data_IF_845980404043
#
_entry.id   IF_845980404043
#
_cell.length_a   1.000
_cell.length_b   1.000
_cell.length_c   1.000
_cell.angle_alpha   90.00
_cell.angle_beta   90.00
_cell.angle_gamma   90.00
#
_symmetry.space_group_name_H-M   'P 1'
#
loop_
_entity.id
_entity.type
_entity.pdbx_description
1 polymer ?
2 non-polymer ?
3 non-polymer ?
4 water ?
#
# COMPACT_ATOMS: atom_id res chain seq x y z
N UNK A 48 -19.82 -20.71 -1.13
CA UNK A 48 -19.45 -19.30 -0.98
C UNK A 48 -18.14 -19.18 -0.23
N UNK A 49 -17.41 -18.09 -0.51
CA UNK A 49 -16.03 -17.91 -0.06
C UNK A 49 -15.93 -16.71 0.87
N UNK A 50 -15.06 -16.82 1.86
CA UNK A 50 -15.00 -15.87 2.97
C UNK A 50 -13.59 -15.34 3.09
N UNK A 51 -13.46 -14.01 3.05
CA UNK A 51 -12.16 -13.36 3.08
C UNK A 51 -11.88 -12.80 4.47
N UNK A 52 -10.62 -12.87 4.86
CA UNK A 52 -10.10 -12.11 5.98
C UNK A 52 -9.07 -11.10 5.45
N UNK A 53 -9.37 -9.82 5.58
CA UNK A 53 -8.46 -8.74 5.19
C UNK A 53 -7.70 -8.31 6.42
N UNK A 54 -6.39 -8.53 6.43
CA UNK A 54 -5.56 -8.23 7.59
C UNK A 54 -4.97 -6.84 7.35
N UNK A 55 -5.61 -5.83 7.93
CA UNK A 55 -5.22 -4.45 7.71
C UNK A 55 -6.29 -3.76 6.91
N UNK A 56 -7.54 -3.87 7.36
CA UNK A 56 -8.64 -3.47 6.49
C UNK A 56 -8.76 -1.96 6.34
N UNK A 57 -8.08 -1.18 7.18
CA UNK A 57 -8.11 0.27 7.02
C UNK A 57 -6.88 0.81 6.30
N UNK A 58 -5.97 -0.06 5.89
CA UNK A 58 -4.83 0.34 5.09
C UNK A 58 -5.23 0.70 3.67
N UNK A 59 -4.22 1.14 2.91
CA UNK A 59 -4.45 1.75 1.60
C UNK A 59 -4.89 0.70 0.58
N UNK A 60 -4.48 -0.54 0.77
CA UNK A 60 -5.02 -1.64 -0.01
C UNK A 60 -6.16 -2.36 0.71
N UNK A 61 -6.00 -2.57 2.02
CA UNK A 61 -7.08 -3.19 2.78
C UNK A 61 -8.41 -2.50 2.56
N UNK A 62 -8.40 -1.16 2.57
CA UNK A 62 -9.62 -0.43 2.27
C UNK A 62 -10.13 -0.72 0.85
N UNK A 63 -9.24 -0.70 -0.15
CA UNK A 63 -9.66 -1.06 -1.50
C UNK A 63 -10.27 -2.45 -1.52
N UNK A 64 -9.63 -3.41 -0.85
CA UNK A 64 -10.18 -4.75 -0.77
C UNK A 64 -11.48 -4.77 0.02
N UNK A 65 -11.62 -3.92 1.03
CA UNK A 65 -12.88 -3.88 1.75
C UNK A 65 -14.02 -3.44 0.85
N UNK A 66 -13.75 -2.56 -0.10
CA UNK A 66 -14.80 -2.07 -0.99
C UNK A 66 -15.07 -2.99 -2.17
N UNK A 67 -14.07 -3.70 -2.67
CA UNK A 67 -14.22 -4.44 -3.91
C UNK A 67 -14.73 -5.85 -3.67
N UNK A 68 -14.17 -6.55 -2.69
CA UNK A 68 -14.58 -7.92 -2.41
C UNK A 68 -16.09 -8.11 -2.31
N UNK A 69 -16.85 -7.30 -1.57
CA UNK A 69 -18.29 -7.56 -1.46
C UNK A 69 -19.11 -7.21 -2.70
N UNK A 70 -18.53 -6.53 -3.69
CA UNK A 70 -19.23 -6.27 -4.94
C UNK A 70 -19.76 -7.56 -5.56
N UNK A 71 -20.85 -7.42 -6.32
CA UNK A 71 -21.48 -8.57 -6.98
C UNK A 71 -20.59 -9.14 -8.08
N UNK A 72 -20.11 -8.28 -8.97
CA UNK A 72 -19.26 -8.78 -10.06
C UNK A 72 -17.90 -9.24 -9.58
N UNK A 73 -17.58 -9.16 -8.30
CA UNK A 73 -16.28 -9.62 -7.84
C UNK A 73 -16.17 -11.14 -8.00
N UNK A 74 -15.10 -11.63 -8.63
CA UNK A 74 -14.95 -13.08 -8.82
C UNK A 74 -15.11 -13.86 -7.51
N UNK A 75 -15.77 -15.01 -7.60
CA UNK A 75 -16.10 -15.85 -6.46
C UNK A 75 -17.08 -15.18 -5.51
N UNK A 76 -17.81 -14.18 -6.00
CA UNK A 76 -18.90 -13.60 -5.26
C UNK A 76 -19.90 -14.69 -4.97
N UNK A 77 -20.65 -14.57 -3.86
CA UNK A 77 -20.58 -13.46 -2.91
C UNK A 77 -19.52 -13.70 -1.84
N UNK A 78 -18.82 -12.63 -1.43
CA UNK A 78 -17.77 -12.73 -0.42
C UNK A 78 -18.28 -12.31 0.97
N UNK A 79 -18.08 -13.18 1.96
CA UNK A 79 -18.06 -12.74 3.35
C UNK A 79 -16.68 -12.21 3.66
N UNK A 80 -16.64 -11.09 4.39
CA UNK A 80 -15.40 -10.35 4.61
C UNK A 80 -15.24 -10.08 6.09
N UNK A 81 -14.13 -10.51 6.66
CA UNK A 81 -13.67 -10.02 7.95
C UNK A 81 -12.51 -9.06 7.73
N UNK A 82 -12.51 -7.95 8.46
CA UNK A 82 -11.43 -6.99 8.36
C UNK A 82 -10.82 -6.61 9.70
N UNK A 83 -9.50 -6.75 9.82
CA UNK A 83 -8.79 -6.57 11.08
C UNK A 83 -7.95 -5.30 11.01
N UNK A 84 -7.86 -4.60 12.14
CA UNK A 84 -6.99 -3.45 12.39
C UNK A 84 -6.99 -3.24 13.90
N UNK A 85 -6.28 -2.21 14.35
CA UNK A 85 -6.23 -1.89 15.78
C UNK A 85 -7.16 -0.73 16.15
N UNK A 86 -6.99 0.42 15.51
CA UNK A 86 -7.72 1.62 15.89
C UNK A 86 -9.23 1.35 15.82
N UNK A 87 -10.03 2.20 16.47
CA UNK A 87 -11.48 2.12 16.24
C UNK A 87 -11.79 2.42 14.78
N UNK A 88 -12.69 1.61 14.20
CA UNK A 88 -13.04 1.69 12.80
C UNK A 88 -13.40 3.13 12.41
N UNK A 89 -12.61 3.77 11.54
CA UNK A 89 -12.87 5.16 11.15
C UNK A 89 -14.05 5.30 10.19
N UNK A 90 -14.54 6.54 10.10
CA UNK A 90 -15.77 6.82 9.36
C UNK A 90 -15.66 6.45 7.89
N UNK A 91 -14.53 6.74 7.25
CA UNK A 91 -14.39 6.46 5.82
C UNK A 91 -14.37 4.98 5.50
N UNK A 92 -14.24 4.14 6.51
CA UNK A 92 -14.25 2.70 6.33
C UNK A 92 -15.65 2.10 6.51
N UNK A 93 -16.62 2.90 6.99
CA UNK A 93 -17.95 2.38 7.29
C UNK A 93 -18.79 2.17 6.04
N UNK A 94 -18.49 2.88 4.95
CA UNK A 94 -19.31 2.79 3.74
C UNK A 94 -19.20 1.43 3.07
N UNK A 95 -18.17 0.63 3.41
CA UNK A 95 -18.07 -0.76 3.01
C UNK A 95 -18.88 -1.64 3.96
N UNK A 96 -19.34 -2.80 3.49
CA UNK A 96 -20.06 -3.73 4.39
C UNK A 96 -19.18 -4.83 4.95
N UNK A 97 -18.16 -4.46 5.75
CA UNK A 97 -17.16 -5.38 6.29
C UNK A 97 -17.49 -5.72 7.74
N UNK A 98 -17.22 -6.96 8.14
CA UNK A 98 -17.18 -7.33 9.55
C UNK A 98 -15.87 -6.84 10.16
N UNK A 99 -15.94 -5.77 10.96
CA UNK A 99 -14.75 -5.15 11.53
C UNK A 99 -14.33 -5.90 12.80
N UNK A 100 -13.07 -6.28 12.89
CA UNK A 100 -12.55 -6.98 14.07
C UNK A 100 -11.29 -6.28 14.53
N UNK A 101 -11.37 -5.56 15.63
CA UNK A 101 -10.19 -5.00 16.27
C UNK A 101 -9.32 -6.12 16.84
N UNK A 102 -8.05 -6.14 16.42
CA UNK A 102 -7.06 -7.09 16.90
C UNK A 102 -5.67 -6.52 16.62
N UNK A 103 -4.80 -6.52 17.63
CA UNK A 103 -3.38 -6.21 17.43
C UNK A 103 -2.67 -7.53 17.14
N UNK A 104 -2.29 -7.74 15.87
CA UNK A 104 -1.79 -9.05 15.47
C UNK A 104 -0.35 -9.27 15.90
N UNK A 105 0.27 -8.27 16.53
CA UNK A 105 1.55 -8.52 17.15
C UNK A 105 1.38 -9.34 18.43
N UNK A 106 0.23 -9.21 19.12
CA UNK A 106 -0.03 -9.95 20.37
C UNK A 106 -0.61 -11.33 20.05
N UNK A 107 0.11 -12.42 20.31
CA UNK A 107 -0.44 -13.75 20.04
C UNK A 107 -1.72 -14.04 20.80
N UNK A 108 -1.85 -13.51 22.01
CA UNK A 108 -3.09 -13.66 22.76
C UNK A 108 -4.26 -13.04 22.01
N UNK A 109 -4.16 -11.74 21.70
CA UNK A 109 -5.27 -11.07 21.03
C UNK A 109 -5.56 -11.72 19.69
N UNK A 110 -4.53 -12.19 18.99
CA UNK A 110 -4.73 -12.83 17.70
C UNK A 110 -5.46 -14.16 17.86
N UNK A 111 -5.05 -14.96 18.84
CA UNK A 111 -5.79 -16.17 19.13
C UNK A 111 -7.21 -15.83 19.58
N UNK A 112 -7.36 -14.71 20.30
CA UNK A 112 -8.65 -14.35 20.86
C UNK A 112 -9.61 -13.91 19.78
N UNK A 113 -9.14 -13.06 18.86
CA UNK A 113 -10.02 -12.40 17.91
C UNK A 113 -10.29 -13.25 16.68
N UNK A 114 -9.31 -14.05 16.26
CA UNK A 114 -9.39 -14.74 14.98
C UNK A 114 -9.77 -16.21 15.08
N UNK A 115 -9.54 -16.85 16.23
CA UNK A 115 -9.87 -18.26 16.38
C UNK A 115 -11.36 -18.56 16.16
N UNK A 116 -12.32 -17.77 16.65
CA UNK A 116 -13.73 -18.05 16.34
C UNK A 116 -14.07 -18.08 14.86
N UNK A 117 -13.27 -17.44 13.99
CA UNK A 117 -13.61 -17.25 12.58
C UNK A 117 -13.45 -18.56 11.83
N UNK A 118 -14.40 -19.47 12.06
CA UNK A 118 -14.32 -20.84 11.57
C UNK A 118 -14.25 -20.94 10.05
N UNK A 119 -14.74 -19.92 9.32
CA UNK A 119 -15.13 -20.08 7.93
C UNK A 119 -14.23 -19.33 6.96
N UNK A 120 -13.00 -19.00 7.36
CA UNK A 120 -12.13 -18.27 6.46
C UNK A 120 -11.82 -19.13 5.25
N UNK A 121 -11.87 -18.52 4.08
CA UNK A 121 -11.47 -19.19 2.87
C UNK A 121 -10.21 -18.60 2.26
N UNK A 122 -9.98 -17.30 2.47
CA UNK A 122 -8.88 -16.57 1.84
C UNK A 122 -8.39 -15.48 2.77
N UNK A 123 -7.07 -15.30 2.82
CA UNK A 123 -6.43 -14.31 3.69
C UNK A 123 -5.63 -13.32 2.85
N UNK A 124 -5.83 -12.04 3.13
CA UNK A 124 -5.21 -10.93 2.39
C UNK A 124 -4.40 -10.11 3.39
N UNK A 125 -3.10 -10.39 3.49
CA UNK A 125 -2.24 -9.74 4.49
C UNK A 125 -1.77 -8.43 3.88
N UNK A 126 -2.29 -7.32 4.42
CA UNK A 126 -2.08 -5.99 3.88
C UNK A 126 -1.59 -5.09 5.03
N UNK A 127 -0.54 -5.52 5.72
CA UNK A 127 -0.03 -4.72 6.83
C UNK A 127 1.45 -4.94 7.00
N UNK A 128 2.04 -4.18 7.92
CA UNK A 128 3.46 -4.25 8.22
C UNK A 128 3.73 -3.29 9.37
N UNK A 129 4.92 -3.43 9.95
CA UNK A 129 5.38 -2.58 11.05
C UNK A 129 6.77 -2.04 10.75
N UNK A 130 6.95 -0.75 11.01
CA UNK A 130 8.20 -0.06 10.72
C UNK A 130 9.08 -0.01 11.96
N UNK A 131 10.38 -0.13 11.76
CA UNK A 131 11.34 -0.06 12.85
C UNK A 131 12.51 0.80 12.42
N UNK A 132 13.52 0.92 13.29
CA UNK A 132 14.68 1.71 12.92
C UNK A 132 15.67 0.91 12.08
N UNK A 133 15.88 -0.37 12.39
CA UNK A 133 16.69 -1.25 11.54
C UNK A 133 15.83 -2.30 10.83
N UNK A 134 16.21 -2.62 9.60
CA UNK A 134 15.54 -3.67 8.85
C UNK A 134 15.55 -5.00 9.61
N UNK A 135 16.63 -5.30 10.34
CA UNK A 135 16.67 -6.53 11.12
C UNK A 135 15.52 -6.54 12.12
N UNK A 136 15.26 -5.40 12.75
CA UNK A 136 14.09 -5.26 13.60
C UNK A 136 12.80 -5.53 12.82
N UNK A 137 12.64 -4.88 11.65
CA UNK A 137 11.45 -5.11 10.83
C UNK A 137 11.25 -6.59 10.55
N UNK A 138 12.36 -7.32 10.37
CA UNK A 138 12.28 -8.73 10.06
C UNK A 138 11.53 -9.50 11.14
N UNK A 139 11.98 -9.37 12.39
CA UNK A 139 11.36 -10.13 13.45
C UNK A 139 9.97 -9.62 13.74
N UNK A 140 9.77 -8.30 13.71
CA UNK A 140 8.45 -7.74 14.01
C UNK A 140 7.42 -8.21 12.99
N UNK A 141 7.79 -8.21 11.71
CA UNK A 141 6.84 -8.56 10.67
C UNK A 141 6.69 -10.07 10.51
N UNK A 142 7.73 -10.82 10.84
CA UNK A 142 7.58 -12.26 10.90
C UNK A 142 6.59 -12.66 11.98
N UNK A 143 6.76 -12.12 13.17
CA UNK A 143 5.89 -12.45 14.30
C UNK A 143 4.43 -12.14 13.98
N UNK A 144 4.15 -10.93 13.45
CA UNK A 144 2.77 -10.59 13.13
C UNK A 144 2.19 -11.58 12.12
N UNK A 145 2.91 -11.81 11.02
CA UNK A 145 2.44 -12.79 10.05
C UNK A 145 2.28 -14.17 10.68
N UNK A 146 3.22 -14.56 11.54
CA UNK A 146 3.16 -15.91 12.11
C UNK A 146 2.00 -16.04 13.08
N UNK A 147 1.82 -15.06 13.97
CA UNK A 147 0.65 -15.04 14.84
C UNK A 147 -0.61 -15.33 14.04
N UNK A 148 -0.81 -14.61 12.93
CA UNK A 148 -2.04 -14.72 12.18
C UNK A 148 -2.18 -16.12 11.58
N UNK A 149 -1.14 -16.60 10.93
CA UNK A 149 -1.26 -17.87 10.25
C UNK A 149 -1.43 -19.00 11.24
N UNK A 150 -0.63 -19.02 12.31
CA UNK A 150 -0.70 -20.10 13.30
C UNK A 150 -2.11 -20.29 13.87
N UNK A 151 -2.97 -19.28 13.77
CA UNK A 151 -4.34 -19.43 14.23
C UNK A 151 -5.26 -19.88 13.10
N UNK A 152 -5.23 -19.20 11.95
CA UNK A 152 -6.23 -19.42 10.93
C UNK A 152 -6.13 -20.85 10.38
N UNK A 153 -4.92 -21.26 10.00
CA UNK A 153 -4.75 -22.53 9.29
C UNK A 153 -5.32 -23.73 10.05
N UNK A 154 -5.04 -23.93 11.35
CA UNK A 154 -5.69 -25.04 12.05
C UNK A 154 -7.18 -24.84 12.29
N UNK A 155 -7.69 -23.60 12.23
CA UNK A 155 -9.08 -23.36 12.58
C UNK A 155 -10.01 -23.26 11.38
N UNK A 156 -9.48 -23.15 10.16
CA UNK A 156 -10.30 -22.91 8.97
C UNK A 156 -10.15 -24.07 8.00
N UNK A 157 -10.99 -25.11 8.12
CA UNK A 157 -10.90 -26.27 7.22
C UNK A 157 -11.25 -25.95 5.79
N UNK A 158 -11.71 -24.74 5.52
CA UNK A 158 -12.02 -24.33 4.15
C UNK A 158 -10.97 -23.37 3.60
N UNK A 159 -9.97 -23.03 4.40
CA UNK A 159 -8.91 -22.11 4.00
C UNK A 159 -8.25 -22.58 2.72
N UNK A 160 -8.40 -21.82 1.64
CA UNK A 160 -7.88 -22.24 0.35
C UNK A 160 -6.58 -21.54 -0.02
N UNK A 161 -6.42 -20.28 0.36
CA UNK A 161 -5.35 -19.47 -0.19
C UNK A 161 -4.97 -18.38 0.80
N UNK A 162 -3.68 -18.05 0.81
CA UNK A 162 -3.14 -16.99 1.65
C UNK A 162 -2.35 -16.04 0.76
N UNK A 163 -2.80 -14.79 0.66
CA UNK A 163 -2.27 -13.82 -0.30
C UNK A 163 -1.51 -12.73 0.44
N UNK A 164 -0.20 -12.70 0.25
CA UNK A 164 0.70 -11.83 1.02
C UNK A 164 1.22 -10.69 0.15
N UNK A 165 1.12 -9.46 0.66
CA UNK A 165 1.58 -8.29 -0.07
C UNK A 165 2.91 -7.81 0.52
N UNK A 166 3.94 -7.81 -0.33
CA UNK A 166 5.24 -7.23 -0.03
C UNK A 166 5.43 -6.00 -0.91
N UNK A 167 6.44 -5.97 -1.78
CA UNK A 167 6.63 -4.80 -2.61
C UNK A 167 7.91 -4.84 -3.41
N UNK A 168 8.10 -3.78 -4.20
CA UNK A 168 9.29 -3.64 -5.04
C UNK A 168 10.58 -3.55 -4.23
N UNK A 169 10.51 -3.12 -2.98
CA UNK A 169 11.70 -3.13 -2.15
C UNK A 169 12.31 -4.53 -2.00
N UNK A 170 11.59 -5.56 -2.42
CA UNK A 170 12.17 -6.90 -2.52
C UNK A 170 13.36 -6.91 -3.47
N UNK A 171 13.33 -6.05 -4.49
CA UNK A 171 14.39 -5.99 -5.48
C UNK A 171 15.37 -4.86 -5.21
N UNK A 172 14.95 -3.84 -4.46
CA UNK A 172 15.75 -2.64 -4.26
C UNK A 172 16.53 -2.67 -2.96
N UNK A 173 16.16 -3.55 -2.02
CA UNK A 173 16.71 -3.55 -0.69
C UNK A 173 15.87 -2.67 0.22
N UNK A 174 16.17 -2.68 1.52
CA UNK A 174 15.39 -1.88 2.47
C UNK A 174 15.73 -0.40 2.35
N UNK A 175 14.82 0.43 2.88
CA UNK A 175 15.00 1.88 2.89
C UNK A 175 16.44 2.30 3.09
N UNK A 176 17.02 1.88 4.22
CA UNK A 176 18.36 2.33 4.64
C UNK A 176 19.42 2.09 3.59
N UNK A 177 19.15 1.18 2.63
CA UNK A 177 20.11 0.71 1.64
C UNK A 177 19.70 1.06 0.24
N UNK A 178 18.49 1.58 0.03
CA UNK A 178 18.04 1.93 -1.30
C UNK A 178 18.98 2.95 -1.92
N UNK A 179 19.34 2.73 -3.18
CA UNK A 179 20.30 3.59 -3.83
C UNK A 179 21.73 3.41 -3.37
N UNK A 180 22.00 2.45 -2.50
CA UNK A 180 23.34 2.25 -1.95
C UNK A 180 23.88 0.86 -2.21
N UNK A 181 23.18 0.03 -2.98
CA UNK A 181 23.57 -1.37 -3.17
C UNK A 181 23.37 -1.75 -4.64
N UNK A 182 24.22 -2.65 -5.12
CA UNK A 182 24.07 -3.19 -6.47
C UNK A 182 22.82 -4.03 -6.52
N UNK A 183 21.80 -3.53 -7.18
CA UNK A 183 20.61 -4.32 -7.45
C UNK A 183 20.70 -4.96 -8.83
N UNK A 184 19.72 -5.81 -9.13
CA UNK A 184 19.59 -6.32 -10.48
C UNK A 184 19.10 -5.20 -11.36
N UNK A 185 19.64 -5.14 -12.55
CA UNK A 185 19.25 -4.12 -13.48
C UNK A 185 17.74 -4.21 -13.71
N UNK A 186 16.99 -3.10 -13.56
CA UNK A 186 15.57 -3.03 -13.89
C UNK A 186 15.32 -3.10 -15.41
N UNK A 187 14.11 -3.46 -15.85
CA UNK A 187 12.87 -3.72 -15.10
C UNK A 187 12.96 -4.98 -14.28
N UNK A 188 12.36 -4.98 -13.10
CA UNK A 188 12.49 -6.10 -12.18
C UNK A 188 11.51 -7.22 -12.55
N UNK A 189 12.02 -8.44 -12.69
CA UNK A 189 11.17 -9.61 -12.90
C UNK A 189 11.18 -10.49 -11.65
N UNK A 190 10.09 -11.24 -11.47
CA UNK A 190 9.77 -11.79 -10.16
C UNK A 190 10.77 -12.84 -9.68
N UNK A 191 11.41 -13.57 -10.59
CA UNK A 191 12.11 -14.75 -10.11
C UNK A 191 13.61 -14.69 -10.37
N UNK A 192 14.20 -13.53 -10.10
CA UNK A 192 15.63 -13.33 -9.96
C UNK A 192 16.05 -13.53 -8.52
N UNK A 193 17.34 -13.77 -8.26
CA UNK A 193 17.76 -14.10 -6.89
C UNK A 193 17.58 -12.94 -5.93
N UNK A 194 17.35 -13.27 -4.65
CA UNK A 194 17.24 -12.24 -3.63
C UNK A 194 18.59 -11.57 -3.42
N UNK A 195 18.54 -10.30 -3.03
CA UNK A 195 19.76 -9.60 -2.63
C UNK A 195 20.33 -10.25 -1.38
N UNK A 196 21.64 -10.22 -1.25
CA UNK A 196 22.28 -10.77 -0.04
C UNK A 196 22.28 -9.79 1.13
N UNK A 197 21.12 -9.14 1.35
CA UNK A 197 20.87 -8.27 2.51
C UNK A 197 19.55 -8.64 3.14
N UNK A 198 19.49 -8.57 4.47
CA UNK A 198 18.27 -8.83 5.22
C UNK A 198 17.11 -8.03 4.64
N UNK A 199 15.94 -8.65 4.58
CA UNK A 199 14.77 -8.01 4.02
C UNK A 199 13.56 -8.71 4.62
N UNK A 200 12.67 -7.97 5.28
CA UNK A 200 11.59 -8.65 5.97
C UNK A 200 10.58 -9.24 4.99
N UNK A 201 10.56 -8.76 3.75
CA UNK A 201 9.83 -9.48 2.71
C UNK A 201 10.33 -10.92 2.57
N UNK A 202 11.65 -11.13 2.69
CA UNK A 202 12.18 -12.48 2.56
C UNK A 202 11.83 -13.32 3.78
N UNK A 203 12.04 -12.77 4.97
CA UNK A 203 11.57 -13.40 6.20
C UNK A 203 10.09 -13.77 6.10
N UNK A 204 9.26 -12.79 5.74
CA UNK A 204 7.83 -13.03 5.59
C UNK A 204 7.55 -14.09 4.53
N UNK A 205 8.30 -14.10 3.44
CA UNK A 205 8.08 -15.11 2.39
C UNK A 205 8.39 -16.50 2.91
N UNK A 206 9.63 -16.72 3.37
CA UNK A 206 10.03 -18.05 3.82
C UNK A 206 9.08 -18.57 4.87
N UNK A 207 8.54 -17.68 5.70
CA UNK A 207 7.53 -18.07 6.68
C UNK A 207 6.27 -18.57 5.99
N UNK A 208 5.70 -17.75 5.11
CA UNK A 208 4.55 -18.14 4.30
C UNK A 208 4.69 -19.55 3.76
N UNK A 209 5.79 -19.78 3.05
CA UNK A 209 6.07 -21.09 2.46
C UNK A 209 5.87 -22.21 3.47
N UNK A 210 6.47 -22.09 4.66
CA UNK A 210 6.38 -23.16 5.66
C UNK A 210 4.94 -23.38 6.11
N UNK A 211 4.28 -22.31 6.56
CA UNK A 211 2.93 -22.41 7.12
C UNK A 211 1.96 -23.09 6.16
N UNK A 212 1.96 -22.71 4.89
CA UNK A 212 0.98 -23.25 3.96
C UNK A 212 1.13 -24.74 3.75
N UNK A 213 2.26 -25.31 4.17
CA UNK A 213 2.45 -26.75 4.09
C UNK A 213 1.76 -27.51 5.20
N UNK A 214 1.32 -26.82 6.26
CA UNK A 214 0.62 -27.48 7.34
C UNK A 214 -0.76 -27.98 6.91
N UNK A 215 -1.35 -27.37 5.89
CA UNK A 215 -2.66 -27.74 5.39
C UNK A 215 -2.56 -28.16 3.94
N UNK A 216 -2.95 -29.40 3.65
CA UNK A 216 -2.82 -29.93 2.29
C UNK A 216 -3.72 -29.17 1.33
N UNK A 217 -3.19 -28.85 0.16
CA UNK A 217 -3.90 -28.02 -0.78
C UNK A 217 -3.93 -26.54 -0.44
N UNK A 218 -3.44 -26.13 0.73
CA UNK A 218 -3.34 -24.71 1.01
C UNK A 218 -2.29 -24.08 0.11
N UNK A 219 -2.58 -22.88 -0.37
CA UNK A 219 -1.84 -22.31 -1.48
C UNK A 219 -1.64 -20.82 -1.22
N UNK A 220 -0.61 -20.23 -1.82
CA UNK A 220 -0.18 -18.88 -1.48
C UNK A 220 0.04 -18.03 -2.73
N UNK A 221 0.17 -16.71 -2.51
CA UNK A 221 0.59 -15.80 -3.56
C UNK A 221 1.22 -14.59 -2.92
N UNK A 222 2.13 -13.95 -3.64
CA UNK A 222 2.86 -12.78 -3.18
C UNK A 222 2.67 -11.67 -4.20
N UNK A 223 2.46 -10.44 -3.73
CA UNK A 223 2.19 -9.33 -4.62
C UNK A 223 3.11 -8.17 -4.28
N UNK A 224 3.85 -7.69 -5.28
CA UNK A 224 4.90 -6.72 -5.04
C UNK A 224 4.52 -5.43 -5.73
N UNK A 225 3.72 -4.59 -5.12
CA UNK A 225 3.36 -3.33 -5.77
C UNK A 225 4.54 -2.40 -5.74
N UNK A 226 4.45 -1.37 -6.55
CA UNK A 226 5.31 -0.21 -6.43
C UNK A 226 4.66 0.77 -5.48
N UNK A 227 5.07 2.02 -5.59
CA UNK A 227 4.40 3.04 -4.81
C UNK A 227 2.92 3.04 -5.16
N UNK A 228 2.10 3.03 -4.11
CA UNK A 228 0.67 2.80 -4.22
C UNK A 228 -0.05 4.14 -4.25
N UNK A 229 -0.81 4.39 -5.31
CA UNK A 229 -1.76 5.51 -5.35
C UNK A 229 -3.06 4.97 -4.79
N UNK A 230 -3.48 5.48 -3.63
CA UNK A 230 -4.65 4.95 -2.96
C UNK A 230 -5.27 5.96 -2.04
N UNK A 231 -6.21 5.48 -1.23
CA UNK A 231 -6.88 6.30 -0.22
C UNK A 231 -6.86 5.58 1.12
N UNK A 232 -6.25 6.20 2.12
CA UNK A 232 -6.38 5.75 3.50
C UNK A 232 -5.67 6.72 4.43
N UNK A 233 -6.42 7.58 5.13
CA UNK A 233 -5.82 8.50 6.11
C UNK A 233 -5.05 7.81 7.21
N UNK A 234 -5.07 6.48 7.29
CA UNK A 234 -4.32 5.77 8.30
C UNK A 234 -3.02 5.14 7.80
N UNK A 235 -2.83 5.04 6.48
CA UNK A 235 -1.71 4.27 5.93
C UNK A 235 -0.36 4.87 6.33
N UNK A 236 0.60 4.00 6.62
CA UNK A 236 1.96 4.46 6.88
C UNK A 236 2.71 4.89 5.63
N UNK A 237 2.26 4.50 4.43
CA UNK A 237 2.93 4.90 3.18
C UNK A 237 1.85 5.32 2.22
N UNK A 238 1.46 6.60 2.26
CA UNK A 238 0.39 7.11 1.42
C UNK A 238 0.87 8.32 0.63
N UNK A 239 1.46 8.06 -0.53
CA UNK A 239 2.10 9.12 -1.29
C UNK A 239 1.08 10.17 -1.72
N UNK A 240 -0.03 9.74 -2.35
CA UNK A 240 -1.04 10.70 -2.81
C UNK A 240 -1.59 11.51 -1.64
N UNK A 241 -2.04 10.82 -0.57
CA UNK A 241 -2.52 11.53 0.61
C UNK A 241 -1.56 12.60 1.08
N UNK A 242 -0.29 12.23 1.29
CA UNK A 242 0.69 13.20 1.75
C UNK A 242 0.85 14.34 0.76
N UNK A 243 0.91 14.02 -0.54
CA UNK A 243 1.08 15.08 -1.53
C UNK A 243 -0.11 16.01 -1.57
N UNK A 244 -1.32 15.50 -1.30
CA UNK A 244 -2.48 16.37 -1.26
C UNK A 244 -2.38 17.38 -0.13
N UNK A 245 -1.96 16.96 1.06
CA UNK A 245 -1.87 17.88 2.18
C UNK A 245 -0.90 19.00 1.85
N UNK A 246 0.24 18.63 1.28
CA UNK A 246 1.26 19.60 0.90
C UNK A 246 0.66 20.69 0.04
N UNK A 247 0.02 20.31 -1.07
CA UNK A 247 -0.58 21.30 -1.96
C UNK A 247 -1.56 22.18 -1.20
N UNK A 248 -2.40 21.58 -0.37
CA UNK A 248 -3.37 22.36 0.40
C UNK A 248 -2.67 23.42 1.23
N UNK A 249 -1.70 22.99 2.04
CA UNK A 249 -0.87 23.92 2.80
C UNK A 249 -0.30 25.01 1.90
N UNK A 250 0.18 24.63 0.71
CA UNK A 250 0.71 25.62 -0.21
C UNK A 250 -0.35 26.60 -0.67
N UNK A 251 -1.52 26.09 -1.03
CA UNK A 251 -2.62 26.96 -1.43
C UNK A 251 -2.94 27.95 -0.32
N UNK A 252 -3.05 27.45 0.90
CA UNK A 252 -3.51 28.29 1.99
C UNK A 252 -2.50 29.39 2.29
N UNK A 253 -1.21 29.08 2.20
CA UNK A 253 -0.14 30.05 2.39
C UNK A 253 0.12 30.89 1.16
N UNK A 254 -0.49 30.55 0.02
CA UNK A 254 -0.23 31.25 -1.22
C UNK A 254 1.16 31.07 -1.79
N UNK A 255 1.88 30.04 -1.35
CA UNK A 255 3.22 29.80 -1.84
C UNK A 255 3.15 28.87 -3.06
N UNK A 256 4.30 28.63 -3.67
CA UNK A 256 4.38 27.77 -4.84
C UNK A 256 4.41 26.31 -4.37
N UNK A 257 3.86 25.43 -5.20
CA UNK A 257 4.03 23.99 -5.01
C UNK A 257 5.40 23.60 -5.56
N UNK A 258 6.41 23.78 -4.73
CA UNK A 258 7.76 23.44 -5.12
C UNK A 258 7.91 21.92 -5.17
N UNK A 259 8.90 21.45 -5.94
CA UNK A 259 9.11 20.03 -6.07
C UNK A 259 10.10 19.53 -5.02
N UNK A 260 9.72 18.61 -4.13
CA UNK A 260 10.67 18.09 -3.15
C UNK A 260 11.26 16.76 -3.58
N UNK A 261 12.07 16.78 -4.62
CA UNK A 261 12.61 15.52 -5.10
C UNK A 261 13.81 15.73 -5.99
N UNK A 262 14.32 14.63 -6.50
CA UNK A 262 15.54 14.68 -7.28
C UNK A 262 15.22 14.81 -8.76
N UNK A 263 16.24 15.13 -9.56
CA UNK A 263 16.01 15.31 -10.99
C UNK A 263 15.52 14.03 -11.64
N UNK A 264 15.99 12.88 -11.14
CA UNK A 264 15.56 11.62 -11.73
C UNK A 264 14.07 11.38 -11.49
N UNK A 265 13.55 11.80 -10.34
CA UNK A 265 12.12 11.67 -10.11
C UNK A 265 11.35 12.68 -10.92
N UNK A 266 11.94 13.84 -11.19
CA UNK A 266 11.27 14.87 -11.97
C UNK A 266 11.17 14.47 -13.43
N UNK A 267 12.31 14.09 -14.02
CA UNK A 267 12.46 13.89 -15.45
C UNK A 267 12.58 12.44 -15.88
N UNK A 268 12.85 11.53 -14.96
CA UNK A 268 12.91 10.13 -15.32
C UNK A 268 11.54 9.49 -15.41
N UNK A 269 11.50 8.31 -16.02
CA UNK A 269 10.26 7.54 -16.04
C UNK A 269 9.96 7.05 -14.63
N UNK A 270 8.68 7.12 -14.25
CA UNK A 270 8.21 6.49 -13.02
C UNK A 270 7.00 5.62 -13.32
N UNK A 271 6.64 4.83 -12.33
CA UNK A 271 5.40 4.08 -12.44
C UNK A 271 4.86 3.92 -11.03
N UNK A 272 3.64 3.42 -10.93
CA UNK A 272 3.01 3.28 -9.63
C UNK A 272 1.99 2.15 -9.71
N UNK A 273 1.38 1.87 -8.56
CA UNK A 273 0.46 0.76 -8.41
C UNK A 273 -0.83 1.27 -7.79
N UNK A 274 -1.87 1.36 -8.60
CA UNK A 274 -3.18 1.77 -8.14
C UNK A 274 -3.72 0.77 -7.13
N UNK A 275 -4.37 1.28 -6.08
CA UNK A 275 -4.72 0.42 -4.94
C UNK A 275 -5.91 -0.48 -5.27
N UNK A 276 -6.85 0.01 -6.07
CA UNK A 276 -7.91 -0.86 -6.55
C UNK A 276 -7.32 -1.97 -7.42
N UNK A 277 -6.39 -1.62 -8.32
CA UNK A 277 -5.76 -2.64 -9.14
C UNK A 277 -5.02 -3.64 -8.27
N UNK A 278 -4.25 -3.16 -7.29
CA UNK A 278 -3.58 -4.08 -6.37
C UNK A 278 -4.61 -5.00 -5.71
N UNK A 279 -5.75 -4.45 -5.29
CA UNK A 279 -6.81 -5.31 -4.76
C UNK A 279 -7.28 -6.32 -5.80
N UNK A 280 -7.59 -5.85 -7.02
CA UNK A 280 -7.98 -6.79 -8.07
C UNK A 280 -6.93 -7.87 -8.26
N UNK A 281 -5.66 -7.50 -8.09
CA UNK A 281 -4.56 -8.45 -8.24
C UNK A 281 -4.59 -9.52 -7.15
N UNK A 282 -4.79 -9.12 -5.89
CA UNK A 282 -4.98 -10.09 -4.81
C UNK A 282 -6.08 -11.08 -5.14
N UNK A 283 -7.27 -10.55 -5.43
CA UNK A 283 -8.41 -11.41 -5.78
C UNK A 283 -8.07 -12.34 -6.94
N UNK A 284 -7.37 -11.83 -7.95
CA UNK A 284 -7.06 -12.64 -9.11
C UNK A 284 -6.28 -13.90 -8.74
N UNK A 285 -5.21 -13.76 -7.96
CA UNK A 285 -4.41 -14.92 -7.61
C UNK A 285 -5.15 -15.82 -6.63
N UNK A 286 -5.97 -15.22 -5.77
CA UNK A 286 -6.74 -15.99 -4.79
C UNK A 286 -7.71 -16.96 -5.44
N UNK A 287 -8.19 -16.64 -6.64
CA UNK A 287 -9.19 -17.47 -7.29
C UNK A 287 -8.66 -18.19 -8.54
N UNK A 288 -7.63 -17.64 -9.21
CA UNK A 288 -7.13 -18.29 -10.43
C UNK A 288 -6.18 -19.40 -10.07
N UNK A 289 -6.58 -20.65 -10.26
CA UNK A 289 -5.70 -21.78 -9.86
C UNK A 289 -4.39 -21.82 -10.62
N UNK A 290 -4.34 -21.25 -11.83
CA UNK A 290 -3.08 -21.21 -12.57
C UNK A 290 -2.19 -20.04 -12.15
N UNK A 291 -2.59 -19.29 -11.12
CA UNK A 291 -1.72 -18.32 -10.47
C UNK A 291 -1.20 -18.81 -9.13
N UNK A 292 -1.50 -20.03 -8.75
CA UNK A 292 -1.24 -20.45 -7.38
C UNK A 292 0.25 -20.59 -7.14
N UNK A 293 0.68 -20.25 -5.92
CA UNK A 293 2.06 -20.39 -5.50
C UNK A 293 3.02 -19.63 -6.42
N UNK A 294 2.80 -18.32 -6.51
CA UNK A 294 3.65 -17.47 -7.34
C UNK A 294 3.74 -16.07 -6.74
N UNK A 295 4.90 -15.45 -6.90
CA UNK A 295 5.04 -14.02 -6.65
C UNK A 295 4.82 -13.26 -7.95
N UNK A 296 4.07 -12.17 -7.87
CA UNK A 296 3.77 -11.34 -9.04
C UNK A 296 3.96 -9.88 -8.70
N UNK A 297 4.60 -9.14 -9.59
CA UNK A 297 4.54 -7.69 -9.52
C UNK A 297 3.12 -7.21 -9.80
N UNK A 298 2.80 -6.01 -9.31
CA UNK A 298 1.56 -5.39 -9.71
C UNK A 298 1.77 -3.88 -9.88
N UNK A 299 1.80 -3.42 -11.13
CA UNK A 299 1.87 -1.99 -11.44
C UNK A 299 0.92 -1.67 -12.59
N UNK A 300 0.74 -0.38 -12.80
CA UNK A 300 -0.40 0.08 -13.55
C UNK A 300 -0.38 -0.29 -15.01
N UNK A 301 0.78 -0.67 -15.55
CA UNK A 301 0.89 -1.01 -16.95
C UNK A 301 1.34 0.12 -17.83
N UNK A 302 1.74 1.25 -17.25
CA UNK A 302 2.24 2.38 -18.00
C UNK A 302 3.32 3.09 -17.18
N UNK A 303 3.88 4.15 -17.75
CA UNK A 303 4.89 4.98 -17.09
C UNK A 303 4.42 6.43 -17.13
N UNK A 304 5.13 7.27 -16.39
CA UNK A 304 4.76 8.67 -16.36
C UNK A 304 5.97 9.42 -15.85
N UNK A 305 5.92 10.73 -15.94
CA UNK A 305 6.94 11.57 -15.36
C UNK A 305 6.33 12.52 -14.33
N UNK A 306 7.01 12.69 -13.18
CA UNK A 306 6.50 13.60 -12.16
C UNK A 306 6.44 15.04 -12.66
N UNK A 307 7.35 15.41 -13.57
CA UNK A 307 7.26 16.71 -14.24
C UNK A 307 5.87 16.93 -14.82
N UNK A 308 5.23 15.87 -15.30
CA UNK A 308 3.87 16.03 -15.80
C UNK A 308 2.84 15.96 -14.66
N UNK A 309 2.97 14.98 -13.76
CA UNK A 309 1.99 14.85 -12.69
C UNK A 309 2.01 16.05 -11.78
N UNK A 310 3.16 16.70 -11.63
CA UNK A 310 3.21 17.86 -10.76
C UNK A 310 2.19 18.91 -11.17
N UNK A 311 2.07 19.15 -12.48
CA UNK A 311 1.05 20.07 -12.98
C UNK A 311 -0.34 19.62 -12.57
N UNK A 312 -0.61 18.32 -12.67
CA UNK A 312 -1.88 17.79 -12.22
C UNK A 312 -2.11 18.13 -10.75
N UNK A 313 -1.16 17.74 -9.90
CA UNK A 313 -1.27 18.04 -8.48
C UNK A 313 -1.61 19.50 -8.25
N UNK A 314 -0.88 20.40 -8.90
CA UNK A 314 -1.11 21.83 -8.66
C UNK A 314 -2.54 22.20 -9.03
N UNK A 315 -2.92 21.94 -10.29
CA UNK A 315 -4.25 22.35 -10.77
C UNK A 315 -5.36 21.89 -9.84
N UNK A 316 -5.28 20.66 -9.34
CA UNK A 316 -6.31 20.13 -8.45
C UNK A 316 -6.50 20.98 -7.20
N UNK A 317 -5.46 21.70 -6.77
CA UNK A 317 -5.58 22.46 -5.53
C UNK A 317 -5.44 23.96 -5.75
N UNK A 318 -5.52 24.42 -7.00
CA UNK A 318 -5.45 25.85 -7.28
C UNK A 318 -4.13 26.50 -6.90
N UNK A 319 -3.03 25.76 -6.91
CA UNK A 319 -1.75 26.35 -6.57
C UNK A 319 -0.95 26.58 -7.85
N UNK A 320 0.00 27.51 -7.76
CA UNK A 320 0.96 27.71 -8.82
C UNK A 320 1.96 26.57 -8.82
N UNK A 321 2.05 25.87 -9.94
CA UNK A 321 2.93 24.74 -10.05
C UNK A 321 4.39 25.19 -10.08
N UNK A 322 5.19 24.68 -9.15
CA UNK A 322 6.63 24.86 -9.22
C UNK A 322 7.30 23.85 -10.13
N UNK A 323 8.62 23.96 -10.21
CA UNK A 323 9.41 23.12 -11.09
C UNK A 323 10.72 22.78 -10.41
N UNK A 324 11.13 21.51 -10.52
CA UNK A 324 12.41 21.04 -10.01
C UNK A 324 13.50 22.08 -10.19
N UNK A 325 14.10 22.50 -9.09
CA UNK A 325 15.18 23.47 -9.12
C UNK A 325 16.47 22.76 -8.76
N UNK A 326 17.53 23.13 -9.46
CA UNK A 326 18.76 22.38 -9.36
C UNK A 326 19.40 22.56 -7.99
N UNK A 327 19.98 21.47 -7.47
CA UNK A 327 20.80 21.54 -6.29
C UNK A 327 20.09 22.03 -5.05
N UNK A 328 18.75 22.00 -5.00
CA UNK A 328 18.04 22.51 -3.84
C UNK A 328 17.58 21.43 -2.87
N UNK A 329 17.24 20.23 -3.37
CA UNK A 329 17.00 19.05 -2.54
C UNK A 329 16.09 19.38 -1.35
N UNK A 330 14.90 19.84 -1.68
CA UNK A 330 13.89 20.14 -0.67
C UNK A 330 13.36 18.85 -0.05
N UNK A 331 13.05 18.92 1.25
CA UNK A 331 12.45 17.81 1.97
C UNK A 331 11.17 18.28 2.63
N UNK A 332 10.05 17.62 2.29
CA UNK A 332 8.79 17.93 2.98
C UNK A 332 8.90 17.70 4.47
N UNK A 333 9.68 16.70 4.88
CA UNK A 333 9.97 16.52 6.30
C UNK A 333 10.56 17.80 6.89
N UNK A 334 11.50 18.45 6.19
CA UNK A 334 12.02 19.72 6.69
C UNK A 334 11.05 20.86 6.40
N UNK A 335 10.49 20.90 5.20
CA UNK A 335 9.73 22.08 4.82
C UNK A 335 8.40 22.20 5.58
N UNK A 336 7.86 21.10 6.08
CA UNK A 336 6.56 21.10 6.73
C UNK A 336 6.65 21.09 8.26
N UNK A 337 7.85 21.28 8.81
CA UNK A 337 8.02 21.22 10.26
C UNK A 337 7.18 22.29 10.92
N UNK A 338 6.44 21.91 11.97
CA UNK A 338 5.64 22.84 12.72
C UNK A 338 4.38 23.34 12.04
N UNK A 339 3.97 22.74 10.93
CA UNK A 339 2.82 23.21 10.18
C UNK A 339 1.48 22.73 10.75
N UNK A 340 1.48 22.13 11.94
CA UNK A 340 0.22 21.62 12.48
C UNK A 340 -0.80 22.71 12.76
N UNK A 341 -0.43 23.91 13.19
CA UNK A 341 -1.45 24.97 13.26
C UNK A 341 -2.02 25.33 11.91
N UNK A 342 -1.21 25.31 10.85
CA UNK A 342 -1.72 25.67 9.54
C UNK A 342 -2.72 24.65 9.07
N UNK A 343 -2.39 23.37 9.22
CA UNK A 343 -3.35 22.32 8.91
C UNK A 343 -4.66 22.53 9.67
N UNK A 344 -4.56 22.67 10.99
CA UNK A 344 -5.75 22.88 11.82
C UNK A 344 -6.56 24.09 11.35
N UNK A 345 -5.91 25.12 10.82
CA UNK A 345 -6.67 26.21 10.21
C UNK A 345 -7.32 25.76 8.90
N UNK A 346 -6.55 25.16 7.99
CA UNK A 346 -7.11 24.67 6.73
C UNK A 346 -8.33 23.79 6.99
N UNK A 347 -8.25 22.95 8.02
CA UNK A 347 -9.36 22.06 8.36
C UNK A 347 -10.57 22.87 8.84
N UNK A 348 -10.37 23.69 9.89
CA UNK A 348 -11.46 24.51 10.41
C UNK A 348 -12.15 25.26 9.28
N UNK A 349 -11.36 25.89 8.41
CA UNK A 349 -11.89 26.74 7.36
C UNK A 349 -12.66 25.93 6.33
N UNK A 350 -11.95 25.14 5.56
CA UNK A 350 -12.47 24.41 4.43
C UNK A 350 -13.48 23.28 4.82
N UNK A 351 -13.84 23.14 6.09
CA UNK A 351 -14.86 22.19 6.50
C UNK A 351 -14.44 20.75 6.55
N UNK A 352 -13.12 20.50 6.60
CA UNK A 352 -12.58 19.15 6.54
C UNK A 352 -12.89 18.36 7.80
N UNK A 353 -12.81 17.04 7.68
CA UNK A 353 -12.86 16.17 8.83
C UNK A 353 -11.71 16.50 9.78
N UNK A 354 -11.89 16.16 11.04
CA UNK A 354 -10.89 16.46 12.07
C UNK A 354 -9.75 15.47 11.95
N UNK A 355 -8.73 15.84 11.16
CA UNK A 355 -7.51 15.08 10.99
C UNK A 355 -6.31 15.87 11.51
N UNK A 356 -5.33 15.19 12.10
CA UNK A 356 -4.05 15.77 12.48
C UNK A 356 -2.96 15.28 11.51
N UNK A 357 -2.10 16.20 11.04
CA UNK A 357 -1.27 15.88 9.85
C UNK A 357 -0.39 14.66 10.07
N UNK A 358 0.11 14.48 11.29
CA UNK A 358 0.80 13.27 11.72
C UNK A 358 0.16 12.03 11.10
N UNK A 359 -1.17 11.98 11.10
CA UNK A 359 -1.87 10.87 10.46
C UNK A 359 -1.87 11.03 8.94
N UNK A 360 -2.31 12.19 8.45
CA UNK A 360 -2.65 12.39 7.05
C UNK A 360 -1.47 12.69 6.16
N UNK A 361 -0.32 13.04 6.72
CA UNK A 361 0.87 13.32 5.93
C UNK A 361 2.05 12.54 6.51
N UNK A 362 2.55 11.57 5.76
CA UNK A 362 3.76 10.86 6.15
C UNK A 362 4.92 11.44 5.34
N UNK A 363 5.45 12.57 5.82
CA UNK A 363 6.43 13.33 5.06
C UNK A 363 7.63 12.48 4.65
N UNK A 364 8.16 11.71 5.59
CA UNK A 364 9.39 10.98 5.32
C UNK A 364 9.22 10.03 4.13
N UNK A 365 8.01 9.49 3.95
CA UNK A 365 7.80 8.53 2.88
C UNK A 365 7.67 9.22 1.51
N UNK A 366 7.00 10.38 1.45
CA UNK A 366 7.04 11.15 0.22
C UNK A 366 8.47 11.50 -0.16
N UNK A 367 9.27 11.96 0.82
CA UNK A 367 10.69 12.19 0.60
C UNK A 367 11.39 10.93 0.09
N UNK A 368 11.23 9.80 0.79
CA UNK A 368 11.83 8.55 0.34
C UNK A 368 11.51 8.28 -1.11
N UNK A 369 10.29 8.57 -1.54
CA UNK A 369 9.88 8.27 -2.92
C UNK A 369 10.54 9.24 -3.90
N UNK A 370 10.38 10.54 -3.66
CA UNK A 370 10.83 11.54 -4.62
C UNK A 370 12.33 11.78 -4.57
N UNK A 371 13.03 11.28 -3.56
CA UNK A 371 14.44 11.58 -3.44
C UNK A 371 15.31 10.52 -4.10
N UNK A 372 14.74 9.64 -4.91
CA UNK A 372 15.60 8.76 -5.70
C UNK A 372 15.04 8.58 -7.10
N UNK A 373 15.67 7.79 -7.97
CA UNK A 373 15.04 7.46 -9.24
C UNK A 373 14.20 6.20 -9.16
N UNK A 374 13.18 6.15 -10.01
CA UNK A 374 12.15 5.11 -9.96
C UNK A 374 12.52 3.95 -10.86
N UNK A 375 12.94 2.81 -10.33
CA UNK A 375 13.22 1.66 -11.21
C UNK A 375 11.91 1.00 -11.63
N UNK A 376 11.80 0.70 -12.93
CA UNK A 376 10.57 0.13 -13.46
C UNK A 376 10.53 -1.35 -13.18
N UNK A 377 9.32 -1.88 -13.05
CA UNK A 377 9.17 -3.33 -12.96
C UNK A 377 8.39 -3.82 -14.17
N UNK A 378 8.29 -5.13 -14.26
CA UNK A 378 7.68 -5.76 -15.40
C UNK A 378 6.40 -6.44 -14.96
N UNK A 379 5.38 -6.36 -15.81
CA UNK A 379 4.12 -7.05 -15.63
C UNK A 379 3.99 -8.27 -16.53
N UNK A 380 5.10 -8.81 -17.05
CA UNK A 380 4.97 -9.86 -18.05
C UNK A 380 4.53 -11.17 -17.42
N UNK A 381 5.07 -11.50 -16.25
CA UNK A 381 4.62 -12.73 -15.56
C UNK A 381 3.12 -12.66 -15.26
N UNK A 382 2.66 -11.52 -14.75
CA UNK A 382 1.23 -11.39 -14.47
C UNK A 382 0.41 -11.56 -15.74
N UNK A 383 0.82 -10.88 -16.81
CA UNK A 383 0.07 -10.95 -18.06
C UNK A 383 0.09 -12.36 -18.62
N UNK A 384 1.28 -12.96 -18.72
CA UNK A 384 1.39 -14.33 -19.18
C UNK A 384 0.58 -15.32 -18.32
N UNK A 385 0.25 -14.98 -17.08
CA UNK A 385 -0.63 -15.83 -16.29
C UNK A 385 -2.08 -15.41 -16.36
N UNK A 386 -2.38 -14.37 -17.12
CA UNK A 386 -3.75 -13.98 -17.36
C UNK A 386 -4.19 -12.70 -16.70
N UNK A 387 -3.40 -12.10 -15.81
CA UNK A 387 -3.86 -10.83 -15.22
C UNK A 387 -3.58 -9.73 -16.23
N UNK A 388 -4.63 -9.27 -16.89
CA UNK A 388 -4.58 -8.22 -17.88
C UNK A 388 -5.08 -6.88 -17.36
N UNK A 389 -5.36 -6.80 -16.06
CA UNK A 389 -5.81 -5.54 -15.49
C UNK A 389 -4.76 -4.46 -15.57
N UNK A 390 -5.23 -3.22 -15.60
CA UNK A 390 -4.30 -2.10 -15.75
C UNK A 390 -4.98 -0.84 -15.23
N UNK A 391 -4.20 0.22 -15.14
CA UNK A 391 -4.75 1.53 -14.82
C UNK A 391 -3.96 2.60 -15.55
N UNK A 392 -4.69 3.53 -16.15
CA UNK A 392 -4.14 4.80 -16.60
C UNK A 392 -3.68 5.58 -15.37
N UNK A 393 -2.36 5.77 -15.23
CA UNK A 393 -1.83 6.29 -13.97
C UNK A 393 -2.22 7.75 -13.76
N UNK A 394 -2.25 8.55 -14.82
CA UNK A 394 -2.65 9.95 -14.66
C UNK A 394 -4.09 10.03 -14.16
N UNK A 395 -4.97 9.22 -14.74
CA UNK A 395 -6.35 9.18 -14.26
C UNK A 395 -6.41 8.61 -12.85
N UNK A 396 -5.54 7.65 -12.54
CA UNK A 396 -5.47 7.10 -11.20
C UNK A 396 -5.18 8.19 -10.20
N UNK A 397 -4.15 8.98 -10.49
CA UNK A 397 -3.71 10.07 -9.62
C UNK A 397 -4.87 11.02 -9.34
N UNK A 398 -5.58 11.43 -10.38
CA UNK A 398 -6.69 12.36 -10.19
C UNK A 398 -7.81 11.70 -9.41
N UNK A 399 -8.15 10.47 -9.78
CA UNK A 399 -9.11 9.68 -9.02
C UNK A 399 -8.81 9.68 -7.51
N UNK A 400 -7.56 9.45 -7.12
CA UNK A 400 -7.28 9.30 -5.70
C UNK A 400 -7.09 10.65 -5.00
N UNK A 401 -6.62 11.67 -5.72
CA UNK A 401 -6.72 13.03 -5.19
C UNK A 401 -8.18 13.33 -4.88
N UNK A 402 -9.06 12.97 -5.78
CA UNK A 402 -10.46 13.33 -5.61
C UNK A 402 -11.17 12.50 -4.57
N UNK A 403 -10.71 11.28 -4.29
CA UNK A 403 -11.38 10.56 -3.20
C UNK A 403 -11.09 11.23 -1.87
N UNK A 404 -9.85 11.72 -1.69
CA UNK A 404 -9.49 12.48 -0.50
C UNK A 404 -10.33 13.73 -0.38
N UNK A 405 -10.53 14.44 -1.49
CA UNK A 405 -11.40 15.60 -1.44
C UNK A 405 -12.81 15.19 -1.07
N UNK A 406 -13.27 14.06 -1.61
CA UNK A 406 -14.66 13.67 -1.46
C UNK A 406 -14.97 13.29 -0.03
N UNK A 407 -14.02 12.64 0.65
CA UNK A 407 -14.13 12.30 2.05
C UNK A 407 -13.70 13.45 2.96
N UNK A 408 -13.57 14.66 2.41
CA UNK A 408 -13.29 15.86 3.17
C UNK A 408 -11.99 15.77 3.98
N UNK A 409 -11.08 14.87 3.58
CA UNK A 409 -9.77 14.84 4.21
C UNK A 409 -8.97 16.08 3.82
N UNK A 410 -9.05 16.47 2.55
CA UNK A 410 -8.33 17.65 2.07
C UNK A 410 -9.33 18.54 1.36
N UNK A 411 -8.98 19.81 1.13
CA UNK A 411 -9.89 20.76 0.47
C UNK A 411 -10.02 20.63 -1.04
X LIG B 1 10.77 2.84 -1.12
X LIG B 1 9.40 2.92 -0.45
X LIG B 1 8.62 1.67 -0.62
X LIG B 1 7.93 1.22 0.29
X LIG B 1 8.74 0.99 -1.88
X LIG B 1 9.62 1.35 -2.82
X LIG B 1 9.43 0.91 -4.24
X LIG B 1 9.22 2.12 -5.14
X LIG B 1 10.31 3.18 -4.98
X LIG B 1 10.48 3.59 -3.51
X LIG B 1 10.71 2.37 -2.59
X LIG B 1 11.56 4.65 -3.36
X LIG B 1 11.52 5.79 -4.39
X LIG B 1 11.11 5.44 -5.83
X LIG B 1 9.97 4.43 -5.75
X LIG B 1 9.49 4.35 -7.19
X LIG B 1 9.40 5.85 -7.54
X LIG B 1 10.42 6.57 -6.64
X LIG B 1 12.29 4.82 -6.60
X LIG B 1 12.07 1.71 -2.91
X LIG B 1 11.37 7.52 -7.36
X LIG B 1 12.55 7.45 -7.18
X LIG B 1 10.78 8.57 -8.24
X LIG C 1 -0.95 0.48 5.38
X LIG C 1 -1.63 1.24 4.32
X LIG C 1 -0.35 1.38 6.47
X LIG C 1 -1.97 -0.48 6.16
X LIG C 1 -1.74 -1.17 7.41
X LIG C 1 -3.05 -1.71 7.92
X LIG C 1 -2.82 -2.65 9.00
X LIG C 1 -4.01 -0.66 8.47
X LIG C 1 -5.36 -1.10 8.40
X LIG C 1 -3.56 -0.64 9.93
X LIG C 1 -4.54 -0.04 10.80
X LIG C 1 -3.37 -2.14 10.19
X LIG C 1 -2.51 -2.51 11.32
X LIG C 1 -1.38 -1.87 11.75
X LIG C 1 -0.78 -2.47 12.75
X LIG C 1 -1.57 -3.58 13.01
X LIG C 1 -1.46 -4.64 13.92
X LIG C 1 -0.50 -4.75 14.83
X LIG C 1 -2.41 -5.61 13.88
X LIG C 1 -3.40 -5.50 13.00
X LIG C 1 -3.61 -4.54 12.09
X LIG C 1 -2.65 -3.61 12.13
X LIG C 1 0.06 -0.59 4.78
X LIG C 1 0.34 -1.09 3.27
X LIG C 1 1.05 0.01 2.58
X LIG C 1 -0.89 -1.66 2.67
X LIG C 1 1.36 -2.26 3.56
X LIG C 1 1.13 -3.63 3.19
X LIG C 1 2.42 -4.06 2.53
X LIG C 1 2.60 -3.28 1.33
X LIG C 1 3.68 -3.81 3.35
X LIG C 1 4.56 -4.93 3.29
X LIG C 1 4.25 -2.54 2.71
X LIG C 1 5.67 -2.48 2.77
X LIG C 1 3.89 -2.82 1.23
X LIG C 1 3.90 -1.59 0.26
X LIG C 1 3.26 -0.40 0.57
X LIG C 1 3.31 0.65 -0.32
X LIG C 1 2.54 1.91 -0.12
X LIG C 1 2.72 2.86 -0.89
X LIG C 1 1.72 1.99 0.95
X LIG C 1 3.99 0.49 -1.52
X LIG C 1 4.58 -0.72 -1.82
X LIG C 1 4.53 -1.75 -0.92
X LIG C 1 -4.21 0.45 12.29
X LIG C 1 -2.93 1.24 12.39
X LIG C 1 -5.46 1.31 12.62
X LIG C 1 -4.20 -0.92 13.02
#
# INVERSE_FOLDING_TARGET
MGHHHHHHDYDIPTTENLYFQGMSWWWAGAIGAAKKRSDEDEALPKHSSVALIVGVTGIVGNSLAEILPLADTPSGPWKVYGVARRPRPAWNEDNPINYIRCDISDPKDTQEKLSPLTDITHVFYVTWANRSTEVERCEANGKMLKNVLDVVIPNCPDLKHISLQTGRKHYMGPFELIGKIETHDPPFTEDLPRLKFDNFYYTQEDLLFEEVEKKEGLTWSVHRPGNIFGFSPYSMMNLVGTLCVYAAICKHEGKVLRFPGCKAAWDGYSDCSDADLIAEHHIWAAVDPYAKNEAFNVSNGDVFKWKHFWKVLAEQFGVECGEYEEGENLKLQDLMKGKEPVWEEIVRENGLASTNLEDVAVWWFSDAVLDIPCPLDSMNKSKEHGFLGFRNSKNSFISWIDKAKAYKIVP
STR C1 C2 C3 O3 C4 C5 C6 C7 C8 C9 C10 C11 C12 C13 C14 C15 C16 C17 C18 C19 C20 O20 C21
NAP PA O1A O2A O5B C5B C4B O4B C3B O3B C2B O2B C1B N9A C8A N7A C5A C6A N6A N1A C2A N3A C4A O3 PN O1N O2N O5D C5D C4D O4D C3D O3D C2D O2D C1D N1N C2N C3N C7N O7N N7N C4N C5N C6N P2B O1X O2X O3X
#
